data_IF_210318023371
#
_entry.id   IF_210318023371
#
_cell.length_a   1.000
_cell.length_b   1.000
_cell.length_c   1.000
_cell.angle_alpha   90.00
_cell.angle_beta   90.00
_cell.angle_gamma   90.00
#
_symmetry.space_group_name_H-M   'P 1'
#
loop_
_entity.id
_entity.type
_entity.pdbx_description
1 polymer ?
#
# COMPACT_ATOMS: atom_id res chain seq x y z
N UNK A 1 0.80 12.67 -6.20
CA UNK A 1 -0.69 12.68 -7.12
C UNK A 1 -1.17 11.20 -7.47
N UNK A 2 -2.40 10.92 -7.79
CA UNK A 2 -2.93 9.50 -7.85
C UNK A 2 -2.98 9.56 -8.93
N UNK A 3 -2.83 8.56 -10.36
CA UNK A 3 -3.41 8.41 -11.62
C UNK A 3 -3.39 6.90 -11.94
N UNK A 4 -4.04 6.78 -13.29
CA UNK A 4 -3.45 5.31 -13.96
C UNK A 4 -2.39 4.11 -13.65
N UNK A 5 -2.32 3.92 -13.30
CA UNK A 5 -0.96 2.93 -13.42
C UNK A 5 -0.66 1.81 -14.62
N UNK A 6 0.66 1.39 -14.44
CA UNK A 6 0.90 0.63 -15.99
C UNK A 6 1.36 -0.60 -15.31
N UNK A 7 1.06 -0.90 -13.69
CA UNK A 7 1.57 -2.08 -12.95
C UNK A 7 -0.11 -2.07 -12.88
N UNK A 8 -0.67 -1.63 -12.16
CA UNK A 8 -2.13 -2.41 -11.46
C UNK A 8 -2.85 -1.12 -11.45
N UNK A 9 -4.12 -1.24 -12.37
CA UNK A 9 -5.24 0.05 -11.36
C UNK A 9 -4.83 1.88 -11.26
N UNK A 10 -4.43 1.89 -10.13
CA UNK A 10 -4.00 3.17 -10.27
C UNK A 10 -2.78 3.32 -9.46
N UNK A 11 -1.84 4.27 -9.47
CA UNK A 11 -0.65 4.48 -8.15
C UNK A 11 -0.58 6.09 -8.12
N UNK A 12 0.50 5.82 -6.90
CA UNK A 12 1.07 7.36 -6.09
C UNK A 12 2.01 7.55 -7.19
N UNK A 13 2.04 9.00 -7.46
CA UNK A 13 3.10 9.70 -8.40
C UNK A 13 3.79 10.71 -7.95
N UNK A 14 5.02 10.29 -7.55
CA UNK A 14 6.00 11.95 -7.16
C UNK A 14 5.46 13.18 -8.09
N UNK A 15 5.21 14.36 -7.29
CA UNK A 15 4.81 15.61 -8.10
C UNK A 15 5.96 16.50 -8.49
N UNK A 16 6.99 15.97 -7.20
CA UNK A 16 8.35 16.92 -7.04
C UNK A 16 9.58 15.88 -6.93
N UNK A 17 11.00 16.26 -7.39
CA UNK A 17 11.69 15.34 -7.53
C UNK A 17 12.18 15.24 -5.43
N UNK A 18 12.12 13.50 -5.44
CA UNK A 18 12.02 13.22 -3.91
C UNK A 18 13.63 12.61 -3.80
N UNK A 19 14.31 13.18 -3.40
CA UNK A 19 15.84 12.52 -2.51
C UNK A 19 16.05 11.52 -1.86
N UNK A 20 17.06 11.09 -2.32
CA UNK A 20 17.05 9.94 -1.75
C UNK A 20 17.35 9.13 0.19
N UNK A 21 16.52 9.11 0.73
CA UNK A 21 16.62 8.56 2.28
C UNK A 21 15.32 9.40 2.53
N UNK A 22 14.34 10.42 1.68
CA UNK A 22 13.43 10.97 2.31
C UNK A 22 12.43 10.42 2.41
N UNK A 23 11.91 10.16 3.61
CA UNK A 23 10.49 9.86 4.53
C UNK A 23 9.36 9.85 2.92
N UNK A 24 8.84 8.78 2.83
CA UNK A 24 7.87 8.98 2.02
C UNK A 24 6.44 8.45 2.97
N UNK A 25 6.38 8.21 3.79
CA UNK A 25 5.14 7.33 4.53
C UNK A 25 5.19 7.07 6.29
N UNK A 26 4.83 7.49 7.22
CA UNK A 26 5.24 6.87 8.13
C UNK A 26 3.98 6.51 9.20
N UNK A 27 3.78 5.45 9.79
CA UNK A 27 3.15 4.89 10.23
C UNK A 27 2.55 5.68 11.38
N UNK A 28 1.60 6.41 11.86
CA UNK A 28 1.23 7.56 12.25
C UNK A 28 -0.58 7.07 13.02
N UNK A 29 -0.41 6.39 14.56
CA UNK A 29 -1.47 6.07 15.07
C UNK A 29 -2.70 7.40 15.40
N UNK A 30 -3.76 7.01 14.96
CA UNK A 30 -4.55 7.82 14.55
C UNK A 30 -5.10 8.10 13.04
N UNK A 31 -4.25 7.98 12.16
CA UNK A 31 -4.40 8.23 10.58
C UNK A 31 -4.48 6.92 10.42
N UNK A 32 -3.55 6.09 10.97
CA UNK A 32 -3.69 4.49 9.78
C UNK A 32 -4.31 4.06 10.88
N UNK A 33 -5.37 3.11 10.26
CA UNK A 33 -6.33 2.21 10.50
C UNK A 33 -5.78 0.43 10.96
N UNK A 34 -5.53 0.28 11.91
CA UNK A 34 -5.40 -0.77 12.25
C UNK A 34 -6.82 -1.51 12.39
N UNK A 35 -6.96 -2.99 11.84
CA UNK A 35 -7.95 -3.60 11.78
C UNK A 35 -7.64 -5.21 12.26
N UNK A 36 -8.03 -5.79 12.97
CA UNK A 36 -8.13 -6.84 13.60
C UNK A 36 -9.05 -8.15 12.63
N UNK A 37 -8.15 -9.56 13.10
CA UNK A 37 -9.04 -10.73 11.96
C UNK A 37 -10.20 -10.08 12.33
N UNK A 38 -10.73 -10.31 13.50
CA UNK A 38 -12.23 -10.85 14.03
C UNK A 38 -13.06 -9.15 13.47
N UNK A 39 -12.41 -7.77 13.75
CA UNK A 39 -13.20 -6.84 12.88
C UNK A 39 -13.25 -7.00 11.22
N UNK A 40 -12.42 -7.21 10.80
CA UNK A 40 -12.74 -7.65 9.28
C UNK A 40 -13.15 -8.57 8.92
N UNK A 41 -13.33 -9.55 10.08
CA UNK A 41 -14.69 -10.50 9.35
C UNK A 41 -16.23 -10.37 9.90
N UNK A 42 -15.97 -8.82 10.84
CA UNK A 42 -17.18 -8.27 11.29
C UNK A 42 -17.90 -7.56 9.97
N UNK A 43 -16.85 -7.13 9.17
CA UNK A 43 -17.51 -5.95 7.80
C UNK A 43 -18.10 -6.80 7.13
N UNK A 44 -19.45 -6.34 6.35
CA UNK A 44 -19.64 -7.16 4.94
C UNK A 44 -18.85 -6.76 3.68
N UNK A 45 -19.05 -7.98 2.87
CA UNK A 45 -19.08 -7.82 1.87
C UNK A 45 -19.95 -6.72 1.00
N UNK A 46 -18.76 -6.29 -0.23
CA UNK A 46 -17.75 -6.07 -0.54
C UNK A 46 -16.32 -5.46 0.45
N UNK A 47 -17.24 -4.52 1.18
CA UNK A 47 -16.11 -4.32 2.28
C UNK A 47 -15.31 -4.51 2.32
N UNK A 48 -15.06 -5.61 2.82
CA UNK A 48 -14.25 -6.85 3.58
C UNK A 48 -12.57 -7.23 1.98
N UNK A 49 -13.73 -7.05 1.27
CA UNK A 49 -12.87 -7.29 0.00
C UNK A 49 -11.89 -6.29 -0.04
N UNK A 50 -12.68 -4.91 0.01
CA UNK A 50 -12.27 -3.33 -0.82
C UNK A 50 -11.06 -3.60 0.25
N UNK A 51 -11.09 -3.59 2.01
CA UNK A 51 -10.07 -3.25 3.00
C UNK A 51 -8.86 -4.28 2.65
N UNK A 52 -8.94 -5.32 2.57
CA UNK A 52 -7.99 -6.46 2.22
C UNK A 52 -7.26 -6.31 0.84
N UNK A 53 -7.49 -5.11 0.00
CA UNK A 53 -7.00 -4.73 -1.04
C UNK A 53 -5.95 -3.73 -1.46
N UNK A 54 -6.82 -3.10 -0.03
CA UNK A 54 -5.65 -1.43 0.28
C UNK A 54 -5.14 -1.67 1.32
N UNK A 55 -5.25 -2.76 2.54
CA UNK A 55 -4.70 -2.97 3.67
C UNK A 55 -3.32 -3.77 3.08
N UNK A 56 -2.04 -3.97 4.29
CA UNK A 56 -1.32 -4.94 4.40
C UNK A 56 -1.53 -6.03 5.53
N UNK A 57 -1.53 -7.27 5.02
CA UNK A 57 -1.24 -7.73 6.63
C UNK A 57 -0.01 -7.64 7.57
N UNK A 58 0.12 -7.18 8.85
CA UNK A 58 0.98 -6.82 9.32
C UNK A 58 1.76 -8.11 10.34
N UNK A 59 2.96 -8.22 10.68
CA UNK A 59 3.78 -9.84 11.46
C UNK A 59 3.01 -9.65 12.56
N UNK A 60 2.27 -8.86 13.17
CA UNK A 60 1.29 -8.58 14.56
C UNK A 60 0.00 -9.42 14.05
N UNK A 61 0.08 -9.97 12.96
CA UNK A 61 -1.50 -10.02 12.43
C UNK A 61 -2.36 -9.42 12.23
N UNK A 62 -2.63 -8.15 12.45
CA UNK A 62 -3.55 -7.45 11.95
C UNK A 62 -3.32 -6.74 10.77
N UNK A 63 -4.47 -6.39 10.19
CA UNK A 63 -4.04 -5.55 8.77
C UNK A 63 -4.36 -4.01 8.98
N UNK A 64 -3.28 -3.41 8.31
CA UNK A 64 -3.05 -1.92 8.46
C UNK A 64 -3.41 -1.04 6.70
N UNK A 65 -4.09 -0.42 7.16
CA UNK A 65 -4.58 0.41 6.15
C UNK A 65 -4.00 1.86 6.22
N UNK A 66 -3.32 2.57 5.39
CA UNK A 66 -2.52 3.77 5.09
C UNK A 66 -3.49 4.52 4.83
N UNK A 67 -3.61 5.75 5.92
CA UNK A 67 -4.56 6.77 6.02
C UNK A 67 -4.77 7.77 4.68
N UNK A 68 -3.24 7.55 4.63
CA UNK A 68 -2.80 8.51 3.40
C UNK A 68 -2.95 8.09 2.02
N UNK A 69 -1.85 8.43 1.18
CA UNK A 69 -2.23 7.78 -0.44
C UNK A 69 -1.07 6.77 -0.38
N UNK A 70 -0.48 6.07 0.42
CA UNK A 70 0.48 5.06 0.50
C UNK A 70 0.02 3.73 -0.11
N UNK A 71 -1.40 3.73 0.58
CA UNK A 71 -2.64 2.26 -0.05
C UNK A 71 -2.35 1.95 -1.44
N UNK A 72 -1.76 2.90 -2.64
CA UNK A 72 -2.30 3.26 -3.69
C UNK A 72 -0.28 2.80 -4.46
N UNK A 73 0.35 2.79 -3.32
CA UNK A 73 1.70 2.27 -4.09
C UNK A 73 1.44 0.98 -4.25
N UNK A 74 1.96 0.89 -5.88
CA UNK A 74 2.15 -0.73 -6.49
C UNK A 74 3.15 -1.87 -5.88
N UNK A 75 3.39 -3.11 -6.30
CA UNK A 75 4.15 -3.81 -5.49
C UNK A 75 5.39 -3.57 -7.15
N UNK A 76 6.45 -3.88 -6.93
CA UNK A 76 7.58 -3.85 -7.84
C UNK A 76 8.50 -5.07 -7.27
N UNK A 77 9.27 -5.67 -8.30
CA UNK A 77 10.42 -6.36 -8.47
C UNK A 77 12.00 -5.32 -8.10
N UNK A 78 11.69 -4.18 -8.41
CA UNK A 78 12.86 -3.19 -8.10
C UNK A 78 12.35 -1.48 -7.37
N UNK A 79 11.97 -1.78 -6.65
CA UNK A 79 10.96 -0.81 -5.80
C UNK A 79 11.85 0.22 -5.96
N UNK A 80 11.44 1.65 -5.62
CA UNK A 80 12.06 2.83 -5.33
C UNK A 80 11.96 3.46 -3.98
N UNK A 81 10.96 2.59 -3.58
CA UNK A 81 10.56 2.70 -1.78
C UNK A 81 11.70 1.74 -1.21
N UNK A 82 11.69 1.81 0.06
CA UNK A 82 12.69 1.41 0.73
C UNK A 82 11.72 1.33 1.71
N UNK A 83 10.71 0.11 2.59
CA UNK A 83 9.83 -0.17 3.45
C UNK A 83 10.89 -0.65 4.70
N UNK A 84 10.91 -0.02 6.20
CA UNK A 84 11.10 -0.22 7.03
C UNK A 84 10.55 -0.19 8.29
N UNK A 85 9.82 -1.10 8.25
CA UNK A 85 8.79 -1.35 9.18
C UNK A 85 7.54 0.01 9.58
N UNK A 86 7.81 0.69 10.33
CA UNK A 86 7.01 1.52 10.64
C UNK A 86 7.12 3.25 9.71
N UNK A 87 8.19 2.83 8.67
CA UNK A 87 8.10 4.21 7.84
C UNK A 87 8.91 3.66 6.50
N UNK A 88 8.54 4.24 5.71
CA UNK A 88 8.95 4.19 4.17
C UNK A 88 9.39 5.09 3.71
N UNK A 89 10.95 5.06 3.29
CA UNK A 89 11.75 5.69 2.78
C UNK A 89 12.14 5.94 1.07
N UNK A 90 12.43 6.61 0.63
CA UNK A 90 13.24 6.71 -1.05
C UNK A 90 14.39 5.76 -0.88
N UNK A 91 14.12 5.22 -1.88
CA UNK A 91 15.20 4.47 -1.61
C UNK A 91 17.02 4.51 -2.82
N UNK A 92 16.17 5.46 -3.48
CA UNK A 92 17.24 6.28 -4.27
C UNK A 92 16.69 8.02 -4.88
N UNK A 93 17.05 8.35 -5.64
CA UNK A 93 16.60 9.54 -5.86
C UNK A 93 15.78 9.46 -7.03
N UNK A 94 14.26 10.13 -6.80
CA UNK A 94 13.04 9.76 -7.49
C UNK A 94 12.55 11.21 -7.97
N UNK A 95 12.36 10.87 -9.53
CA UNK A 95 11.90 11.71 -10.33
C UNK A 95 11.00 12.65 -9.88
N UNK A 96 10.25 13.58 -10.62
CA UNK A 96 8.60 14.52 -10.62
C UNK A 96 8.45 13.21 -11.78
N UNK A 97 6.82 13.03 -11.35
CA UNK A 97 6.21 12.42 -12.41
C UNK A 97 6.29 10.84 -12.55
N UNK A 98 7.77 10.70 -11.81
CA UNK A 98 7.25 8.68 -11.45
C UNK A 98 7.13 7.94 -10.24
N UNK A 99 6.22 6.95 -10.87
CA UNK A 99 5.59 6.35 -9.81
C UNK A 99 6.24 5.57 -8.53
N UNK A 100 5.79 5.73 -7.50
CA UNK A 100 6.03 5.52 -6.27
C UNK A 100 5.74 3.57 -5.75
N UNK A 101 6.76 3.01 -6.07
CA UNK A 101 6.57 1.59 -5.97
C UNK A 101 7.26 0.60 -4.88
N UNK A 102 6.46 -0.30 -4.02
CA UNK A 102 7.28 -0.93 -2.78
C UNK A 102 7.82 -2.30 -3.15
N UNK A 103 8.21 -3.14 -2.48
CA UNK A 103 7.90 -4.56 -1.96
C UNK A 103 7.24 -4.85 -1.41
N UNK A 104 6.02 -5.46 -1.55
CA UNK A 104 5.25 -5.90 -0.48
C UNK A 104 5.55 -7.14 0.09
N UNK A 105 6.53 -8.14 -0.24
CA UNK A 105 6.76 -9.29 0.37
C UNK A 105 8.11 -9.16 1.57
N UNK A 106 8.55 -7.52 1.89
CA UNK A 106 8.94 -7.40 2.78
C UNK A 106 8.07 -6.69 4.05
N UNK A 107 6.78 -6.39 3.82
CA UNK A 107 6.23 -6.18 4.91
C UNK A 107 3.96 -6.98 5.04
N UNK A 108 3.83 -7.50 3.85
CA UNK A 108 2.58 -8.31 3.58
C UNK A 108 2.65 -9.68 3.55
N UNK A 109 2.31 -10.30 5.16
CA UNK A 109 3.05 -11.25 5.23
C UNK A 109 1.76 -12.53 4.27
N UNK A 110 0.63 -11.64 3.47
CA UNK A 110 0.06 -12.70 3.18
C UNK A 110 -0.13 -12.74 1.55
N UNK A 111 1.05 -11.74 1.30
CA UNK A 111 1.81 -11.61 -0.12
C UNK A 111 2.44 -13.00 -0.28
N UNK A 112 1.72 -13.86 -1.94
CA UNK A 112 2.23 -14.86 -2.05
C UNK A 112 2.69 -14.47 -3.85
N UNK A 113 2.79 -13.51 -4.18
CA UNK A 113 3.53 -12.54 -5.52
C UNK A 113 1.98 -12.55 -6.94
N UNK A 114 1.07 -12.93 -5.97
CA UNK A 114 -0.40 -13.40 -7.41
C UNK A 114 -0.77 -11.96 -7.14
N UNK A 115 -1.47 -11.38 -8.43
CA UNK A 115 -1.94 -10.40 -8.71
C UNK A 115 -3.84 -10.52 -8.05
N UNK A 116 -4.01 -9.93 -6.58
CA UNK A 116 -5.47 -9.72 -6.35
C UNK A 116 -6.30 -9.07 -7.51
N UNK A 117 -7.12 -10.83 -7.87
CA UNK A 117 -8.32 -11.22 -8.52
C UNK A 117 -9.24 -10.71 -7.40
N UNK A 118 -9.62 -9.46 -7.13
CA UNK A 118 -10.82 -8.99 -6.60
C UNK A 118 -12.30 -8.91 -7.56
N UNK A 119 -12.97 -10.21 -7.43
CA UNK A 119 -14.21 -10.46 -8.40
C UNK A 119 -14.95 -8.52 -7.22
N UNK A 120 -14.78 -8.02 -8.40
CA UNK A 120 -15.48 -6.81 -8.50
C UNK A 120 -17.16 -7.19 -8.67
N UNK A 121 -17.87 -7.41 -7.45
CA UNK A 121 -18.92 -7.12 -6.90
C UNK A 121 -19.40 -5.56 -6.97
N UNK A 122 -19.80 -5.23 -7.89
CA UNK A 122 -20.23 -3.79 -8.17
C UNK A 122 -21.36 -3.62 -7.35
N UNK A 123 -21.22 -2.79 -6.47
CA UNK A 123 -22.16 -2.15 -5.23
C UNK A 123 -22.98 -1.08 -6.50
N UNK A 124 -24.12 -2.21 -6.52
CA UNK A 124 -25.36 -1.12 -6.84
C UNK A 124 -26.13 -0.53 -5.68
#
# INVERSE_FOLDING_TARGET
MIRGSTIQGVGVFSVTPIPAGMVIWEYTTGVDWTVTPQEMASFPEPFQASLRRYSYLAESGNYVLCGDNAKFMNHSDKPNCDDRGSHTIAAWDIGAGEELTCDYRSFDVEFDGSEFVAEVAVMR
#
